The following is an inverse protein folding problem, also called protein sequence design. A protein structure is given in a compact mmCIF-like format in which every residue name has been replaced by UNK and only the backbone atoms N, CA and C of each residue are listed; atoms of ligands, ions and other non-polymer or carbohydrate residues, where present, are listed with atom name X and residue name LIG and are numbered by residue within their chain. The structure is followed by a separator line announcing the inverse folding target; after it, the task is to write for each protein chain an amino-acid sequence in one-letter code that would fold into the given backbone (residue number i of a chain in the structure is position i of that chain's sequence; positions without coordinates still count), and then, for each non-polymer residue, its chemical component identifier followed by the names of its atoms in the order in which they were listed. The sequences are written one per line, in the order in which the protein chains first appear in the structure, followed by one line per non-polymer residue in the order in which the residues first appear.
data_IF_899052728567
#
_entry.id   IF_899052728567
#
_cell.length_a   1.000
_cell.length_b   1.000
_cell.length_c   1.000
_cell.angle_alpha   90.00
_cell.angle_beta   90.00
_cell.angle_gamma   90.00
#
_symmetry.space_group_name_H-M   'P 1'
#
loop_
_entity.id
_entity.type
_entity.pdbx_description
1 polymer ?
#
# COMPACT_ATOMS: atom_id res chain seq x y z
N UNK A 1 0.39 5.03 1.85
CA UNK A 1 1.04 3.80 1.33
C UNK A 1 2.10 3.68 0.38
N UNK A 2 2.89 4.73 -0.38
CA UNK A 2 4.10 4.99 -0.53
C UNK A 2 4.16 3.31 -1.49
N UNK A 3 3.22 3.66 -2.75
CA UNK A 3 2.77 2.10 -4.01
C UNK A 3 2.65 3.05 -4.65
N UNK A 4 3.11 2.56 -5.84
CA UNK A 4 2.70 2.77 -7.15
C UNK A 4 2.20 2.09 -8.50
N UNK A 5 1.48 1.84 -9.07
CA UNK A 5 0.68 0.90 -9.71
C UNK A 5 -0.18 -0.09 -8.99
N UNK A 6 -0.67 -0.96 -9.77
CA UNK A 6 -1.04 -2.63 -9.28
C UNK A 6 -0.24 -3.56 -8.51
N UNK A 7 0.82 -3.72 -9.69
CA UNK A 7 2.34 -4.50 -9.11
C UNK A 7 3.42 -3.34 -9.21
N UNK A 8 3.54 -2.62 -9.82
CA UNK A 8 4.56 -1.63 -10.08
C UNK A 8 4.27 -0.02 -10.98
N UNK A 9 4.88 0.88 -10.95
CA UNK A 9 5.41 1.97 -11.83
C UNK A 9 4.68 1.65 -13.38
N UNK A 10 5.20 0.47 -13.75
CA UNK A 10 5.37 0.44 -14.94
C UNK A 10 3.64 -0.08 -15.46
N UNK A 11 2.75 -0.38 -14.62
CA UNK A 11 1.54 -1.01 -15.12
C UNK A 11 1.15 0.40 -15.67
N UNK A 12 1.47 1.66 -15.99
CA UNK A 12 1.01 2.75 -16.27
C UNK A 12 1.50 3.08 -17.75
N UNK A 13 3.15 2.78 -18.05
CA UNK A 13 3.45 2.98 -19.37
C UNK A 13 2.80 1.21 -20.10
N UNK A 14 3.04 0.06 -19.68
CA UNK A 14 3.14 -0.82 -20.67
C UNK A 14 1.60 -1.53 -20.40
N UNK A 15 0.72 -1.13 -19.08
CA UNK A 15 -0.67 -1.30 -19.54
C UNK A 15 -1.71 -0.35 -20.17
N UNK A 16 -1.73 1.13 -19.66
CA UNK A 16 -2.67 1.91 -19.79
C UNK A 16 -1.68 2.77 -20.66
N UNK A 17 -0.71 3.11 -21.36
CA UNK A 17 0.62 3.62 -22.34
C UNK A 17 0.08 4.87 -22.17
N UNK A 18 0.53 5.41 -20.78
CA UNK A 18 0.04 6.71 -19.91
C UNK A 18 1.57 6.91 -19.04
N UNK A 19 2.02 8.55 -18.61
CA UNK A 19 2.63 8.47 -17.90
C UNK A 19 2.56 7.99 -16.50
N UNK A 20 3.87 7.87 -15.99
CA UNK A 20 3.50 7.64 -14.42
C UNK A 20 3.36 8.78 -13.81
N UNK A 21 1.99 8.67 -13.15
CA UNK A 21 1.09 10.12 -12.33
C UNK A 21 2.53 10.68 -10.82
N UNK A 22 2.38 11.72 -10.54
CA UNK A 22 2.80 12.81 -9.82
C UNK A 22 2.83 11.98 -8.24
N UNK A 23 1.50 11.62 -8.40
CA UNK A 23 0.90 11.13 -7.09
C UNK A 23 1.85 9.64 -6.71
N UNK A 24 2.35 9.03 -7.47
CA UNK A 24 3.88 7.79 -7.40
C UNK A 24 5.17 8.38 -6.99
N UNK A 25 5.55 9.69 -6.77
CA UNK A 25 6.67 10.23 -6.04
C UNK A 25 6.37 11.44 -5.43
N UNK A 26 5.04 11.07 -4.65
CA UNK A 26 4.78 13.00 -3.72
C UNK A 26 4.97 13.86 -4.51
N UNK A 27 4.15 13.93 -5.48
CA UNK A 27 3.61 15.06 -6.69
C UNK A 27 2.15 15.30 -6.10
N UNK A 28 1.61 16.19 -6.80
CA UNK A 28 0.50 16.48 -7.21
C UNK A 28 0.64 16.59 -8.67
N UNK A 29 -1.08 16.15 -9.02
CA UNK A 29 -1.83 16.27 -9.48
C UNK A 29 -1.70 17.45 -10.70
N UNK A 30 -1.50 17.93 -12.07
CA UNK A 30 -1.03 16.85 -13.49
C UNK A 30 0.57 16.42 -13.57
N UNK A 31 1.37 16.65 -12.47
CA UNK A 31 2.98 16.38 -12.34
C UNK A 31 2.68 14.60 -12.67
N UNK A 32 3.73 14.59 -13.25
CA UNK A 32 4.38 12.55 -13.43
C UNK A 32 5.50 12.88 -12.84
N UNK A 33 6.30 11.45 -13.49
CA UNK A 33 7.65 11.13 -12.45
C UNK A 33 8.21 9.68 -13.75
N UNK A 34 9.69 10.21 -13.49
CA UNK A 34 10.38 9.31 -13.90
C UNK A 34 9.92 7.78 -13.67
N UNK A 35 10.18 6.75 -13.95
CA UNK A 35 10.24 5.12 -13.27
C UNK A 35 11.45 5.05 -12.42
N UNK A 36 12.49 5.83 -12.75
CA UNK A 36 13.27 5.92 -10.98
C UNK A 36 13.04 6.74 -10.29
N UNK A 37 12.12 7.97 -9.97
CA UNK A 37 11.81 8.53 -8.95
C UNK A 37 10.24 8.58 -8.27
N UNK A 38 9.62 6.91 -9.18
CA UNK A 38 8.34 6.96 -8.46
C UNK A 38 8.49 5.81 -7.37
N UNK A 39 7.78 5.31 -6.81
CA UNK A 39 7.72 4.09 -5.79
C UNK A 39 7.88 2.76 -6.14
N UNK A 40 9.13 2.20 -5.84
CA UNK A 40 8.53 0.73 -6.66
C UNK A 40 7.79 -0.30 -6.27
N UNK A 41 7.11 -0.36 -5.24
CA UNK A 41 5.89 -1.50 -4.56
C UNK A 41 4.99 -0.99 -5.25
N UNK A 42 4.24 -2.19 -5.80
CA UNK A 42 2.72 -2.15 -6.22
C UNK A 42 1.86 -2.00 -4.73
N UNK A 43 0.80 -1.30 -5.40
CA UNK A 43 -0.06 -0.76 -4.66
C UNK A 43 -0.66 -2.01 -3.53
N UNK A 44 -0.65 -3.57 -4.58
CA UNK A 44 -1.86 -5.01 -4.07
C UNK A 44 -0.86 -5.13 -2.62
N UNK A 45 0.36 -5.44 -2.82
CA UNK A 45 1.30 -5.68 -2.02
C UNK A 45 1.23 -4.73 -0.73
N UNK A 46 1.57 -3.39 -0.74
CA UNK A 46 1.63 -2.13 -0.04
C UNK A 46 0.18 -2.57 0.87
N UNK A 47 -0.74 -2.70 0.49
CA UNK A 47 -2.50 -2.98 1.27
C UNK A 47 -2.40 -4.43 1.54
N UNK A 48 -2.05 -5.35 1.08
CA UNK A 48 -2.02 -6.46 1.93
C UNK A 48 -1.06 -6.81 3.17
N UNK A 49 0.04 -5.97 3.29
CA UNK A 49 0.82 -5.40 4.37
C UNK A 49 0.37 -5.00 5.02
N UNK A 50 -0.45 -4.00 4.79
CA UNK A 50 -1.14 -2.75 5.94
C UNK A 50 -2.15 -3.73 6.54
N UNK A 51 -3.10 -4.50 5.58
CA UNK A 51 -3.90 -5.06 6.33
C UNK A 51 -4.01 -6.80 7.02
N UNK A 52 -2.44 -7.07 7.13
CA UNK A 52 -1.65 -8.17 8.51
C UNK A 52 -1.00 -7.83 8.95
N UNK A 53 -0.90 -5.91 8.69
CA UNK A 53 -0.40 -5.68 9.56
C UNK A 53 -1.27 -5.12 10.93
N UNK A 54 -2.41 -4.41 9.86
CA UNK A 54 -3.63 -4.26 11.01
C UNK A 54 -4.62 -5.94 11.73
N UNK A 55 -4.46 -6.41 10.84
CA UNK A 55 -4.87 -7.75 11.72
C UNK A 55 -3.96 -8.29 12.69
N UNK A 56 -2.64 -7.98 12.27
CA UNK A 56 -1.78 -9.06 13.58
C UNK A 56 -2.17 -7.79 14.95
N UNK A 57 -2.21 -7.17 14.89
CA UNK A 57 -2.60 -5.53 16.16
C UNK A 57 -4.26 -5.96 16.55
N UNK A 58 -5.01 -6.17 15.81
CA UNK A 58 -6.23 -6.07 16.41
C UNK A 58 -6.42 -7.34 16.84
N UNK A 59 -6.04 -8.62 16.14
CA UNK A 59 -6.24 -10.07 16.90
C UNK A 59 -5.53 -10.04 17.87
N UNK A 60 -4.36 -9.69 18.36
CA UNK A 60 -3.50 -9.41 19.47
C UNK A 60 -4.52 -8.96 20.63
N UNK A 61 -5.15 -7.48 20.23
CA UNK A 61 -6.30 -6.91 21.51
C UNK A 61 -7.33 -8.02 21.58
N UNK A 62 -8.09 -8.81 20.91
CA UNK A 62 -9.15 -9.22 20.64
C UNK A 62 -8.61 -10.82 22.10
N UNK A 63 -7.62 -11.64 21.39
CA UNK A 63 -7.29 -12.22 22.71
C UNK A 63 -7.00 -11.65 23.55
N UNK A 64 -6.72 -10.50 23.88
CA UNK A 64 -6.10 -9.75 25.22
C UNK A 64 -7.42 -9.97 25.93
N UNK A 65 -8.20 -9.36 25.29
CA UNK A 65 -9.95 -9.05 26.17
C UNK A 65 -10.65 -10.30 25.92
N UNK A 66 -10.50 -11.55 25.47
CA UNK A 66 -10.93 -13.02 25.20
C UNK A 66 -10.01 -13.33 26.78
N UNK A 67 -9.22 -13.48 26.87
CA UNK A 67 -8.21 -13.78 28.10
C UNK A 67 -8.62 -13.35 29.80
N UNK A 68 -8.95 -12.11 29.24
CA UNK A 68 -9.04 -11.31 30.62
C UNK A 68 -10.51 -11.80 31.13
N UNK A 69 -11.98 -11.79 30.02
CA UNK A 69 -13.13 -12.39 30.59
C UNK A 69 -13.24 -14.08 30.47
N UNK A 70 -12.42 -14.58 30.09
CA UNK A 70 -11.92 -15.95 31.18
C UNK A 70 -11.88 -16.15 32.66
N UNK A 71 -11.49 -15.03 33.06
CA UNK A 71 -10.38 -15.05 34.16
C UNK A 71 -11.57 -14.64 35.20
N UNK A 72 -12.85 -14.19 34.66
CA UNK A 72 -14.45 -13.36 35.49
C UNK A 72 -15.39 -14.68 35.39
#
# INVERSE_FOLDING_TARGET
LKCCGVDGPQDFPNQLNVPIPGSCCDRKEPDTCSPLDSYKKGCVIALEDFFKSALTVLGGVALGIAAAEVRN
#
